data_IF_893350051635
#
_entry.id   IF_893350051635
#
_cell.length_a   1.000
_cell.length_b   1.000
_cell.length_c   1.000
_cell.angle_alpha   90.00
_cell.angle_beta   90.00
_cell.angle_gamma   90.00
#
_symmetry.space_group_name_H-M   'P 1'
#
loop_
_entity.id
_entity.type
_entity.pdbx_description
1 polymer ?
#
# COMPACT_ATOMS: atom_id res chain seq x y z
N UNK A 1 -6.74 14.22 2.53
CA UNK A 1 -5.18 13.46 2.43
C UNK A 1 -5.20 12.33 1.58
N UNK A 2 -3.46 12.08 1.40
CA UNK A 2 -3.71 10.61 0.67
C UNK A 2 -2.76 9.96 1.82
N UNK A 3 -2.82 9.24 2.89
CA UNK A 3 -2.29 8.43 3.51
C UNK A 3 -1.03 7.58 3.33
N UNK A 4 -1.86 6.45 2.88
CA UNK A 4 -1.21 4.98 2.32
C UNK A 4 -0.46 5.45 1.17
N UNK A 5 0.27 4.58 0.58
CA UNK A 5 0.75 4.49 -0.75
C UNK A 5 -0.59 3.95 -1.30
N UNK A 6 -0.77 4.31 -3.20
CA UNK A 6 -1.80 3.99 -3.78
C UNK A 6 -3.19 4.47 -3.30
N UNK A 7 -2.74 5.68 -2.26
CA UNK A 7 -4.25 5.97 -2.09
C UNK A 7 -4.74 7.17 -3.39
N UNK A 8 -5.42 7.24 -4.17
CA UNK A 8 -5.48 8.05 -4.87
C UNK A 8 -7.40 8.69 -5.36
N UNK A 9 -7.30 10.05 -5.81
CA UNK A 9 -8.26 10.39 -6.06
C UNK A 9 -8.74 10.51 -7.85
N UNK A 10 -9.81 10.04 -8.04
CA UNK A 10 -10.23 10.20 -9.77
C UNK A 10 -11.70 11.37 -10.31
N UNK A 11 -11.11 12.03 -11.36
CA UNK A 11 -12.08 12.41 -11.37
C UNK A 11 -12.11 12.77 -13.23
N UNK A 12 -13.60 13.03 -13.77
CA UNK A 12 -13.67 13.28 -14.89
C UNK A 12 -14.33 15.06 -15.59
N UNK A 13 -13.77 15.19 -16.36
CA UNK A 13 -14.38 16.40 -16.45
C UNK A 13 -14.11 17.34 -18.18
N UNK A 14 -14.82 18.09 -18.88
CA UNK A 14 -14.75 18.70 -20.11
C UNK A 14 -14.07 20.34 -19.94
N UNK A 15 -12.73 20.21 -20.88
CA UNK A 15 -12.53 21.42 -20.76
C UNK A 15 -10.86 21.46 -21.36
N UNK A 16 -10.49 22.58 -21.15
CA UNK A 16 -8.65 22.51 -21.67
C UNK A 16 -7.78 22.64 -20.50
N UNK A 17 -8.03 23.00 -19.44
CA UNK A 17 -7.38 22.69 -18.07
C UNK A 17 -7.59 22.31 -16.96
N UNK A 18 -6.83 21.60 -15.72
CA UNK A 18 -7.23 20.78 -14.78
C UNK A 18 -5.54 21.16 -13.81
N UNK A 19 -6.08 21.69 -12.65
CA UNK A 19 -5.01 22.20 -11.91
C UNK A 19 -5.26 21.55 -10.44
N UNK A 20 -4.31 21.45 -9.27
CA UNK A 20 -4.84 20.78 -8.10
C UNK A 20 -3.79 21.90 -7.22
N UNK A 21 -4.21 22.79 -6.33
CA UNK A 21 -4.11 22.94 -4.63
C UNK A 21 -3.60 21.95 -4.06
N UNK A 22 -2.23 21.26 -3.98
CA UNK A 22 -1.74 20.41 -2.94
C UNK A 22 -0.99 20.68 -1.64
N UNK A 23 -1.23 20.47 -0.85
CA UNK A 23 -0.49 20.63 0.47
C UNK A 23 0.72 19.46 0.71
N UNK A 24 1.39 19.90 1.32
CA UNK A 24 2.56 18.53 1.81
C UNK A 24 3.43 19.23 3.47
N UNK A 25 4.01 17.97 3.51
CA UNK A 25 4.71 18.36 4.64
C UNK A 25 6.17 18.65 4.48
N UNK A 26 6.78 18.98 2.98
CA UNK A 26 7.85 19.08 2.94
C UNK A 26 8.77 19.56 3.30
N UNK A 27 8.43 20.87 4.20
CA UNK A 27 9.40 21.39 5.16
C UNK A 27 10.22 20.90 5.80
N UNK A 28 9.70 19.52 6.36
CA UNK A 28 9.90 19.05 7.73
C UNK A 28 10.66 17.77 7.29
N UNK A 29 10.73 17.44 5.86
CA UNK A 29 11.55 16.37 5.26
C UNK A 29 13.03 16.79 4.20
N UNK A 30 13.75 15.85 4.51
CA UNK A 30 15.12 16.10 3.24
C UNK A 30 14.48 15.75 1.82
N UNK A 31 15.21 16.27 1.32
CA UNK A 31 14.56 16.09 -0.36
C UNK A 31 14.40 14.62 -0.92
N UNK A 32 15.30 13.72 -0.25
CA UNK A 32 14.93 12.33 -0.32
C UNK A 32 13.63 11.33 0.41
N UNK A 33 13.36 12.17 1.34
CA UNK A 33 11.89 11.65 1.99
C UNK A 33 10.67 12.50 1.48
N UNK A 34 10.60 13.32 0.38
CA UNK A 34 9.34 14.36 0.60
C UNK A 34 8.49 13.19 -0.42
N UNK A 35 7.20 13.55 -0.24
CA UNK A 35 5.81 13.19 -0.85
C UNK A 35 6.09 12.83 -2.85
N UNK A 36 5.97 11.75 -3.40
CA UNK A 36 5.65 11.53 -4.49
C UNK A 36 4.45 11.15 -5.14
N UNK A 37 3.51 11.76 -5.84
CA UNK A 37 2.74 11.78 -6.77
C UNK A 37 2.46 11.25 -7.94
N UNK A 38 1.57 10.28 -8.84
CA UNK A 38 1.89 10.04 -10.44
C UNK A 38 0.16 10.58 -10.63
N UNK A 39 0.36 11.05 -12.02
CA UNK A 39 -0.97 11.48 -12.62
C UNK A 39 -0.89 10.45 -13.43
N UNK A 40 -2.24 10.00 -13.87
CA UNK A 40 -2.57 9.01 -14.77
C UNK A 40 -3.75 10.02 -15.66
N UNK A 41 -3.47 9.32 -17.18
CA UNK A 41 -4.45 9.82 -17.98
C UNK A 41 -5.56 8.94 -18.53
N UNK A 42 -7.26 8.76 -18.31
CA UNK A 42 -7.78 7.52 -18.69
C UNK A 42 -7.70 6.26 -18.10
N UNK A 43 -7.23 5.37 -18.85
CA UNK A 43 -6.59 3.92 -18.68
C UNK A 43 -5.38 3.74 -18.60
N UNK A 44 -4.40 4.56 -18.85
CA UNK A 44 -3.10 4.75 -19.09
C UNK A 44 -2.35 3.91 -18.00
N UNK A 45 -1.59 2.92 -18.63
CA UNK A 45 -0.67 2.02 -17.45
C UNK A 45 0.55 2.71 -16.98
N UNK A 46 1.09 3.81 -17.77
CA UNK A 46 2.42 4.63 -17.36
C UNK A 46 1.40 6.31 -16.97
N UNK A 47 2.27 6.59 -15.77
CA UNK A 47 1.76 7.97 -15.29
C UNK A 47 2.34 8.93 -16.82
N UNK A 48 1.43 9.80 -16.98
CA UNK A 48 1.62 10.86 -17.45
C UNK A 48 2.51 12.30 -17.08
N UNK A 49 2.54 12.41 -15.54
CA UNK A 49 3.67 13.19 -14.73
C UNK A 49 3.64 12.23 -13.86
N UNK A 50 5.16 12.38 -13.16
CA UNK A 50 5.32 11.59 -11.92
C UNK A 50 6.13 13.09 -11.03
N UNK A 51 5.76 13.37 -10.03
CA UNK A 51 6.61 14.56 -8.97
C UNK A 51 6.55 14.34 -7.88
N UNK A 52 7.56 15.34 -7.21
CA UNK A 52 7.95 15.27 -6.10
C UNK A 52 7.65 16.94 -5.66
N UNK A 53 6.71 16.38 -4.41
CA UNK A 53 6.19 17.92 -3.97
C UNK A 53 7.61 18.65 -3.39
N UNK A 54 7.71 19.66 -3.75
CA UNK A 54 8.81 20.78 -3.28
C UNK A 54 8.92 21.57 -2.68
N UNK A 55 7.57 21.90 -1.71
CA UNK A 55 6.47 22.94 -0.98
C UNK A 55 5.44 22.58 -0.26
N UNK A 56 5.37 23.10 0.84
CA UNK A 56 3.92 22.98 1.79
C UNK A 56 3.07 22.59 1.01
N UNK A 57 2.39 23.83 0.22
CA UNK A 57 1.37 24.17 -0.30
C UNK A 57 2.34 24.61 -1.74
N UNK A 58 1.70 24.03 -2.83
CA UNK A 58 2.13 24.30 -4.11
C UNK A 58 0.53 24.33 -5.53
N UNK A 59 0.45 24.67 -6.06
CA UNK A 59 -0.21 24.36 -7.10
C UNK A 59 0.05 23.54 -8.67
N UNK A 60 0.10 22.64 -8.90
CA UNK A 60 0.32 21.74 -10.06
C UNK A 60 -0.84 21.77 -11.28
N UNK A 61 -0.01 21.75 -12.22
CA UNK A 61 -1.03 21.66 -13.56
C UNK A 61 -1.09 19.92 -14.01
N UNK A 62 -2.43 19.80 -13.59
CA UNK A 62 -2.42 18.16 -13.89
C UNK A 62 -2.45 17.85 -15.26
N UNK A 63 -3.37 18.83 -15.77
CA UNK A 63 -3.67 18.50 -17.36
C UNK A 63 -3.54 20.00 -18.12
N UNK A 64 -3.12 20.08 -19.57
CA UNK A 64 -3.51 20.77 -20.34
C UNK A 64 -3.48 20.91 -21.87
N UNK A 65 -4.19 21.42 -22.33
CA UNK A 65 -4.67 21.52 -24.02
C UNK A 65 -5.50 22.34 -24.63
N UNK A 66 -4.84 22.72 -26.05
CA UNK A 66 -5.19 23.81 -26.85
C UNK A 66 -6.90 23.35 -27.31
N UNK A 67 -7.68 22.72 -26.72
CA UNK A 67 -8.59 22.13 -27.94
C UNK A 67 -10.05 21.36 -26.24
N UNK A 68 -11.17 22.13 -26.06
CA UNK A 68 -12.04 21.21 -25.03
C UNK A 68 -12.02 20.19 -25.19
N UNK A 69 -11.96 18.94 -24.33
CA UNK A 69 -11.90 17.68 -24.81
C UNK A 69 -12.66 16.88 -23.52
N UNK A 70 -12.95 15.93 -23.32
CA UNK A 70 -12.70 15.26 -22.21
C UNK A 70 -11.90 14.15 -21.83
N UNK A 71 -11.95 14.64 -20.27
CA UNK A 71 -10.50 13.59 -19.80
C UNK A 71 -10.49 13.66 -18.43
N UNK A 72 -10.48 12.08 -17.94
CA UNK A 72 -10.56 11.53 -16.95
C UNK A 72 -8.86 11.49 -16.40
N UNK A 73 -8.55 11.92 -14.99
CA UNK A 73 -7.76 12.42 -13.96
C UNK A 73 -7.29 11.54 -12.93
N UNK A 74 -6.20 11.01 -12.91
CA UNK A 74 -6.22 10.14 -11.17
C UNK A 74 -4.79 10.31 -10.77
N UNK A 75 -4.75 10.85 -10.05
CA UNK A 75 -3.75 11.02 -8.93
C UNK A 75 -3.62 9.99 -8.24
N UNK A 76 -2.34 9.78 -7.95
CA UNK A 76 -2.02 8.43 -7.34
C UNK A 76 -0.84 8.84 -6.17
N UNK A 77 -0.83 8.73 -4.95
CA UNK A 77 -0.11 8.93 -3.82
C UNK A 77 1.29 7.95 -3.94
N UNK A 78 2.27 8.05 -4.51
CA UNK A 78 3.45 6.86 -4.53
C UNK A 78 4.52 6.59 -3.36
N UNK A 79 4.89 7.87 -2.72
CA UNK A 79 5.62 7.60 -1.34
C UNK A 79 4.53 6.95 -0.16
N UNK A 80 4.84 5.81 0.72
CA UNK A 80 4.30 5.51 2.05
C UNK A 80 3.76 6.62 2.98
N UNK A 81 3.59 6.12 4.04
CA UNK A 81 2.77 6.07 5.33
C UNK A 81 3.97 6.76 5.90
N UNK A 82 5.32 6.41 6.16
CA UNK A 82 6.51 6.28 6.82
C UNK A 82 7.24 7.84 6.59
N UNK A 83 7.23 8.17 5.35
CA UNK A 83 7.94 9.17 5.04
C UNK A 83 7.27 10.76 4.80
N UNK A 84 5.88 10.74 4.00
CA UNK A 84 5.64 12.22 3.71
C UNK A 84 4.06 12.04 3.49
N UNK A 85 3.87 13.14 4.54
CA UNK A 85 2.15 13.37 4.03
C UNK A 85 2.17 14.19 2.97
N UNK A 86 0.54 14.10 2.44
CA UNK A 86 -0.06 14.97 1.22
C UNK A 86 -1.63 15.08 1.42
N UNK A 87 -2.09 16.15 0.88
CA UNK A 87 -3.59 16.29 0.05
C UNK A 87 -4.05 17.06 -0.20
N UNK A 88 -5.27 17.30 -1.23
CA UNK A 88 -5.37 17.68 -2.76
C UNK A 88 -6.60 18.52 -1.62
N UNK A 89 -6.18 20.06 -1.66
CA UNK A 89 -7.31 21.06 -1.16
C UNK A 89 -8.23 21.24 -1.93
N UNK A 90 -8.06 21.78 -3.67
CA UNK A 90 -8.79 21.62 -4.31
C UNK A 90 -8.54 21.49 -6.04
N UNK A 91 -9.46 20.85 -6.62
CA UNK A 91 -9.26 20.67 -8.20
C UNK A 91 -9.60 22.27 -8.51
N UNK A 92 -9.38 22.91 -9.99
CA UNK A 92 -9.90 23.75 -10.00
C UNK A 92 -9.81 23.24 -11.97
N UNK A 93 -11.14 23.38 -12.82
CA UNK A 93 -11.23 23.18 -14.15
C UNK A 93 -11.59 24.66 -14.64
N UNK A 94 -10.70 24.31 -15.99
CA UNK A 94 -11.08 25.50 -16.89
C UNK A 94 -11.41 25.48 -18.40
N UNK A 95 -12.31 25.71 -19.17
CA UNK A 95 -11.75 25.59 -20.63
C UNK A 95 -11.77 27.23 -21.17
N UNK A 96 -10.15 27.43 -21.67
CA UNK A 96 -10.07 28.61 -22.34
C UNK A 96 -10.41 28.74 -23.84
N UNK A 97 -10.73 27.60 -24.68
CA UNK A 97 -11.82 27.58 -25.39
C UNK A 97 -13.41 28.32 -25.78
N UNK A 98 -13.86 27.70 -24.49
CA UNK A 98 -15.74 28.38 -24.17
C UNK A 98 -15.26 28.68 -23.06
N UNK A 99 -14.83 29.74 -22.32
CA UNK A 99 -14.89 30.09 -20.81
C UNK A 99 -16.53 29.97 -20.11
N UNK A 100 -16.49 29.07 -19.27
CA UNK A 100 -17.66 28.88 -18.55
C UNK A 100 -18.55 28.17 -19.02
N UNK A 101 -18.13 27.47 -20.04
CA UNK A 101 -18.64 25.42 -19.92
C UNK A 101 -17.95 24.71 -19.91
N UNK A 102 -16.95 24.52 -18.88
CA UNK A 102 -16.14 23.75 -18.20
C UNK A 102 -17.57 22.69 -17.64
N UNK A 103 -16.90 21.86 -17.54
CA UNK A 103 -18.19 20.53 -16.78
C UNK A 103 -17.04 19.47 -15.99
N UNK A 104 -17.84 19.48 -14.80
CA UNK A 104 -17.36 18.03 -13.89
C UNK A 104 -18.61 17.16 -14.41
N UNK A 105 -17.95 16.06 -14.65
CA UNK A 105 -18.74 14.86 -15.32
C UNK A 105 -18.64 13.81 -13.81
N UNK A 106 -19.96 12.81 -14.17
CA UNK A 106 -19.82 11.66 -13.05
C UNK A 106 -18.63 11.15 -12.99
N UNK A 107 -18.11 10.88 -11.56
CA UNK A 107 -16.70 10.05 -11.45
C UNK A 107 -17.09 8.69 -12.35
N UNK A 108 -15.58 8.75 -12.50
CA UNK A 108 -15.26 6.91 -13.05
C UNK A 108 -15.98 5.91 -11.84
N UNK A 109 -16.94 4.91 -12.56
CA UNK A 109 -17.36 3.55 -11.89
C UNK A 109 -16.54 2.90 -11.00
N UNK A 110 -16.75 2.81 -10.05
CA UNK A 110 -15.78 1.97 -9.30
C UNK A 110 -15.70 0.15 -9.80
N UNK A 111 -14.83 -0.57 -9.70
CA UNK A 111 -14.81 -1.64 -10.09
C UNK A 111 -15.51 -2.56 -8.37
N UNK A 112 -16.59 -4.03 -8.99
CA UNK A 112 -16.76 -4.88 -8.23
C UNK A 112 -16.28 -5.40 -7.61
N UNK A 113 -14.83 -5.85 -7.69
CA UNK A 113 -13.99 -6.74 -7.23
C UNK A 113 -13.32 -5.70 -5.98
N UNK A 114 -13.57 -5.90 -4.92
CA UNK A 114 -12.55 -5.01 -3.78
C UNK A 114 -11.66 -6.08 -3.13
N UNK A 115 -10.36 -5.45 -2.92
CA UNK A 115 -9.31 -6.72 -2.59
C UNK A 115 -9.05 -5.55 -1.55
N UNK A 116 -8.58 -5.57 0.35
CA UNK A 116 -7.59 -5.37 0.96
C UNK A 116 -6.13 -5.76 1.04
N UNK A 117 -4.97 -5.28 0.59
CA UNK A 117 -3.69 -5.65 1.22
C UNK A 117 -3.32 -5.10 2.01
N UNK A 118 -3.00 -6.20 3.31
CA UNK A 118 -2.29 -5.38 4.78
C UNK A 118 -0.88 -5.98 4.36
N UNK A 119 0.08 -4.96 4.61
CA UNK A 119 0.94 -5.41 4.70
C UNK A 119 2.37 -4.50 4.96
N UNK A 120 3.89 -4.82 4.78
CA UNK A 120 4.91 -4.07 5.07
C UNK A 120 5.32 -3.03 3.44
N UNK A 121 6.51 -2.89 3.70
CA UNK A 121 7.41 -2.34 2.42
C UNK A 121 7.18 -2.93 1.24
N UNK A 122 7.07 -4.31 0.94
CA UNK A 122 6.98 -5.16 -0.03
C UNK A 122 5.62 -4.50 -0.27
N UNK A 123 4.52 -4.32 0.25
CA UNK A 123 2.96 -3.73 -0.14
C UNK A 123 3.04 -2.54 -0.61
N UNK A 124 4.04 -1.67 0.13
CA UNK A 124 4.27 -0.26 -0.29
C UNK A 124 4.50 -0.39 -2.09
N UNK A 125 5.50 -1.26 -2.04
CA UNK A 125 6.43 -0.66 -3.08
C UNK A 125 7.30 -0.11 -3.35
N UNK A 126 8.11 0.03 -1.68
CA UNK A 126 9.21 0.23 -1.25
C UNK A 126 10.69 -0.04 -1.83
N UNK A 127 11.68 0.45 -2.51
CA UNK A 127 12.53 0.67 -3.05
C UNK A 127 12.30 -0.19 -4.76
N UNK A 128 11.32 -0.19 -5.25
CA UNK A 128 10.28 -1.08 -6.37
C UNK A 128 11.50 -0.69 -7.63
N UNK A 129 11.49 0.57 -7.86
CA UNK A 129 12.37 1.52 -8.81
C UNK A 129 14.25 1.78 -8.53
N UNK A 130 14.61 1.07 -7.42
CA UNK A 130 15.70 1.49 -7.21
C UNK A 130 17.02 0.28 -7.87
N UNK A 131 17.88 0.31 -7.12
CA UNK A 131 19.16 -0.39 -6.93
C UNK A 131 19.59 -1.20 -5.96
N UNK A 132 19.93 -2.28 -5.78
CA UNK A 132 20.62 -2.89 -4.37
C UNK A 132 21.91 -2.58 -3.89
N UNK A 133 22.81 -1.30 -5.12
CA UNK A 133 23.72 -0.86 -5.00
C UNK A 133 23.20 0.84 -4.24
N UNK A 134 22.00 1.11 -4.09
CA UNK A 134 21.97 2.39 -3.53
C UNK A 134 22.14 2.77 -2.02
N UNK A 135 23.24 3.21 -1.61
CA UNK A 135 23.65 3.49 0.07
C UNK A 135 22.53 3.99 0.60
N UNK A 136 21.13 4.61 0.08
CA UNK A 136 20.70 6.06 0.62
C UNK A 136 19.82 5.49 0.07
N UNK A 137 18.00 5.38 0.71
CA UNK A 137 16.85 5.53 -0.15
C UNK A 137 16.17 6.87 -0.58
N UNK A 138 15.96 6.65 -1.39
CA UNK A 138 15.21 7.95 -1.97
C UNK A 138 13.80 7.38 -1.94
N UNK A 139 12.52 8.35 -1.79
CA UNK A 139 11.02 8.02 -1.95
C UNK A 139 10.81 8.09 -3.56
N UNK A 140 11.72 8.62 -4.15
CA UNK A 140 11.64 7.92 -6.19
C UNK A 140 11.92 6.86 -6.21
N UNK A 141 12.39 6.13 -5.07
CA UNK A 141 12.49 4.33 -5.22
C UNK A 141 11.26 3.95 -5.05
N UNK A 142 10.40 4.09 -4.63
CA UNK A 142 9.13 3.72 -4.35
C UNK A 142 7.81 3.74 -5.39
N UNK A 143 7.57 2.81 -5.73
CA UNK A 143 5.91 2.78 -6.82
C UNK A 143 4.94 1.71 -6.58
N UNK A 144 4.31 1.86 -6.13
CA UNK A 144 2.78 1.16 -5.61
C UNK A 144 2.47 0.47 -6.66
N UNK A 145 2.14 0.86 -7.79
CA UNK A 145 1.80 0.36 -9.10
C UNK A 145 2.77 -0.82 -9.20
N UNK A 146 3.88 -0.98 -9.07
CA UNK A 146 5.17 -2.12 -9.60
C UNK A 146 5.09 -3.19 -8.38
N UNK A 147 4.37 -2.89 -7.12
CA UNK A 147 4.24 -4.18 -6.18
C UNK A 147 3.42 -5.36 -6.33
N UNK A 148 3.44 -6.08 -5.60
CA UNK A 148 2.44 -7.44 -6.18
C UNK A 148 1.02 -7.24 -5.83
N UNK A 149 0.92 -6.35 -4.82
CA UNK A 149 -0.51 -5.62 -4.25
C UNK A 149 -1.37 -5.27 -5.31
N UNK A 150 -0.46 -4.12 -6.18
CA UNK A 150 -1.83 -3.56 -7.22
C UNK A 150 -1.25 -4.44 -8.40
N UNK A 151 -0.45 -5.24 -8.72
CA UNK A 151 -0.21 -5.88 -9.95
C UNK A 151 -1.45 -6.66 -10.08
N UNK A 152 -1.55 -7.57 -8.25
CA UNK A 152 -3.08 -8.55 -8.67
C UNK A 152 -4.01 -7.84 -8.53
N UNK A 153 -3.98 -6.67 -7.97
CA UNK A 153 -5.45 -6.18 -8.47
C UNK A 153 -5.73 -5.47 -9.95
N UNK A 154 -4.78 -5.16 -10.32
CA UNK A 154 -4.44 -5.42 -11.96
C UNK A 154 -5.30 -7.03 -12.39
N UNK A 155 -3.98 -7.96 -12.45
CA UNK A 155 -4.93 -9.10 -12.92
C UNK A 155 -6.21 -9.98 -12.18
N UNK A 156 -6.92 -9.17 -11.44
CA UNK A 156 -8.37 -9.97 -11.08
C UNK A 156 -9.42 -8.88 -11.64
N UNK A 157 -8.79 -7.41 -11.70
CA UNK A 157 -10.20 -6.77 -12.31
C UNK A 157 -10.56 -6.23 -11.42
N UNK A 158 -9.87 -5.61 -9.99
CA UNK A 158 -10.41 -4.92 -8.88
C UNK A 158 -10.02 -3.82 -8.37
N UNK A 159 -10.45 -3.73 -7.75
CA UNK A 159 -10.58 -1.80 -6.45
C UNK A 159 -9.35 -2.27 -5.31
N UNK A 160 -8.17 -1.42 -5.49
CA UNK A 160 -7.12 -2.29 -4.23
C UNK A 160 -7.86 -1.01 -3.24
N UNK A 161 -7.29 -1.37 -1.84
CA UNK A 161 -7.26 -0.54 -1.06
C UNK A 161 -5.84 -1.24 -0.17
N UNK A 162 -4.84 -0.25 0.42
CA UNK A 162 -3.42 -0.51 0.77
C UNK A 162 -3.34 -0.03 2.46
N UNK A 163 -3.36 -0.81 3.43
CA UNK A 163 -3.07 -0.83 4.91
C UNK A 163 -1.70 -1.34 4.99
N UNK A 164 -0.49 -0.41 4.26
CA UNK A 164 0.93 -0.58 4.68
C UNK A 164 1.95 0.00 4.78
N UNK A 165 2.95 -0.27 5.65
CA UNK A 165 3.56 0.45 5.90
C UNK A 165 5.57 0.01 6.28
N UNK A 166 6.11 0.70 5.67
CA UNK A 166 7.71 0.11 5.97
C UNK A 166 8.26 0.06 7.37
N UNK A 167 8.91 -1.21 7.32
CA UNK A 167 9.68 -1.72 8.48
C UNK A 167 8.55 -2.27 9.99
N UNK A 168 7.23 -2.64 9.70
CA UNK A 168 6.37 -2.66 10.38
C UNK A 168 6.02 -4.04 10.45
N UNK A 169 6.11 -5.00 11.45
CA UNK A 169 5.77 -6.26 11.55
C UNK A 169 4.45 -6.43 12.75
N UNK A 170 3.98 -7.77 12.88
CA UNK A 170 2.95 -8.20 13.61
C UNK A 170 3.22 -8.02 15.49
N UNK A 171 4.43 -8.56 15.59
CA UNK A 171 5.34 -8.16 16.93
C UNK A 171 5.90 -7.38 17.35
N UNK A 172 7.00 -7.22 15.93
CA UNK A 172 8.40 -6.21 16.23
C UNK A 172 8.09 -5.39 15.14
N UNK A 173 8.65 -3.73 15.08
CA UNK A 173 9.22 -3.63 13.64
C UNK A 173 10.86 -4.22 13.06
N UNK A 174 11.54 -3.47 11.95
CA UNK A 174 12.37 -4.14 11.80
C UNK A 174 13.60 -3.80 12.80
N UNK A 175 14.38 -4.95 13.23
CA UNK A 175 15.41 -4.41 14.62
C UNK A 175 16.66 -4.79 14.11
N UNK A 176 16.82 -5.32 13.30
CA UNK A 176 18.47 -5.82 12.56
C UNK A 176 18.44 -6.68 13.17
N UNK A 177 19.93 -7.64 13.24
CA UNK A 177 19.88 -8.72 13.08
C UNK A 177 21.09 -9.32 14.19
N UNK A 178 21.37 -8.04 15.01
CA UNK A 178 22.29 -8.35 15.82
C UNK A 178 21.64 -9.17 17.18
N UNK A 179 22.63 -10.18 17.63
CA UNK A 179 22.54 -11.00 18.19
C UNK A 179 21.40 -10.63 19.55
N UNK A 180 21.83 -9.64 20.27
CA UNK A 180 21.32 -9.04 21.80
C UNK A 180 20.09 -7.76 20.90
N UNK A 181 19.37 -7.91 19.73
CA UNK A 181 18.31 -6.54 19.32
C UNK A 181 17.26 -7.13 20.05
N UNK A 182 16.37 -6.08 20.75
CA UNK A 182 14.93 -6.07 21.39
C UNK A 182 14.15 -6.35 20.69
N UNK A 183 12.93 -6.42 21.20
CA UNK A 183 12.17 -6.30 20.39
C UNK A 183 10.99 -4.50 20.03
N UNK A 184 11.21 -4.22 19.05
CA UNK A 184 10.37 -2.64 19.19
C UNK A 184 9.15 -2.87 18.90
N UNK A 185 8.14 -3.25 19.92
CA UNK A 185 6.70 -2.95 19.63
C UNK A 185 5.95 -1.73 19.45
N UNK A 186 6.74 -0.47 19.10
CA UNK A 186 6.13 0.79 18.53
C UNK A 186 5.60 0.38 17.19
N UNK A 187 4.09 0.94 17.05
CA UNK A 187 3.85 1.15 15.68
C UNK A 187 3.79 -0.03 14.66
N UNK A 188 3.28 -1.08 15.75
CA UNK A 188 3.32 -2.32 14.86
C UNK A 188 1.49 -1.97 14.14
N UNK A 189 1.74 -2.90 12.79
CA UNK A 189 0.68 -3.20 12.08
C UNK A 189 -0.95 -3.48 12.76
N UNK A 190 -0.77 -4.39 13.67
CA UNK A 190 -2.49 -4.68 14.28
C UNK A 190 -2.77 -3.48 14.79
N UNK A 191 -2.30 -2.49 15.36
CA UNK A 191 -2.41 -1.29 15.97
C UNK A 191 -2.87 -0.50 14.46
N UNK A 192 -2.24 0.14 14.09
CA UNK A 192 -1.93 0.83 12.99
C UNK A 192 -3.20 0.69 11.83
N UNK A 193 -3.96 -0.63 12.06
CA UNK A 193 -5.25 -1.24 10.94
C UNK A 193 -6.13 -0.60 11.89
N UNK A 194 -6.30 0.01 12.55
CA UNK A 194 -7.42 0.38 13.54
C UNK A 194 -7.64 1.76 13.13
N UNK A 195 -6.78 2.58 12.70
CA UNK A 195 -6.83 3.78 11.97
C UNK A 195 -6.65 4.53 10.52
N UNK A 196 -7.28 5.39 10.73
CA UNK A 196 -7.50 5.99 9.43
C UNK A 196 -6.16 5.76 8.62
N UNK A 197 -5.20 7.19 9.78
CA UNK A 197 -3.73 7.45 9.25
C UNK A 197 -2.92 7.73 10.13
N UNK A 198 -2.66 6.74 10.97
CA UNK A 198 -1.96 7.31 11.85
C UNK A 198 -0.43 8.05 12.18
N UNK A 199 0.14 7.75 10.75
CA UNK A 199 1.08 9.21 10.32
C UNK A 199 0.80 9.99 10.64
N UNK A 200 -0.57 10.42 9.90
CA UNK A 200 -0.85 11.94 9.62
C UNK A 200 -1.37 12.68 10.72
N UNK A 201 -1.67 11.72 11.60
CA UNK A 201 -2.40 12.14 13.04
C UNK A 201 -0.75 12.27 13.79
N UNK A 202 0.21 11.88 14.03
CA UNK A 202 0.80 11.81 14.49
C UNK A 202 2.35 12.53 14.10
N UNK A 203 2.47 12.55 13.11
CA UNK A 203 3.51 13.59 12.78
C UNK A 203 3.05 14.83 11.81
N UNK A 204 1.66 15.33 11.28
CA UNK A 204 1.30 16.49 10.78
C UNK A 204 0.58 17.20 11.13
N UNK A 205 -0.52 16.48 12.07
CA UNK A 205 -1.42 17.02 12.94
C UNK A 205 -0.97 17.53 14.30
N UNK A 206 0.01 16.32 14.83
CA UNK A 206 0.68 16.16 16.15
C UNK A 206 -0.24 15.99 17.27
N UNK A 207 -1.40 14.60 16.97
CA UNK A 207 -2.60 14.43 17.85
C UNK A 207 -1.76 13.58 18.67
N UNK A 208 -2.69 13.71 19.91
CA UNK A 208 -2.42 12.31 20.78
C UNK A 208 -3.05 11.11 20.25
N UNK A 209 -2.48 9.79 20.59
CA UNK A 209 -3.40 8.50 20.19
C UNK A 209 -4.55 8.25 20.21
N UNK A 210 -5.01 8.70 21.12
CA UNK A 210 -6.19 9.14 21.90
C UNK A 210 -7.30 9.69 20.92
N UNK A 211 -6.72 10.43 20.29
CA UNK A 211 -7.65 11.39 19.35
C UNK A 211 -7.55 11.51 17.89
N UNK A 212 -6.90 9.96 17.65
CA UNK A 212 -6.46 9.86 16.43
C UNK A 212 -7.90 9.06 15.46
N UNK A 213 -8.20 9.48 14.40
CA UNK A 213 -9.59 9.20 13.70
C UNK A 213 -9.34 7.91 13.58
N UNK A 214 -10.20 6.89 13.96
CA UNK A 214 -10.41 5.20 13.78
C UNK A 214 -10.99 5.25 12.63
N UNK A 215 -10.09 4.03 12.07
CA UNK A 215 -11.06 3.35 10.08
C UNK A 215 -12.27 3.03 10.31
N UNK A 216 -13.51 3.30 9.34
CA UNK A 216 -14.77 3.26 9.83
C UNK A 216 -14.69 1.89 8.58
N UNK A 217 -15.03 0.70 9.08
CA UNK A 217 -14.43 -0.53 8.01
C UNK A 217 -15.85 -0.58 7.56
N UNK A 218 -17.22 0.06 7.90
CA UNK A 218 -18.05 0.15 6.68
C UNK A 218 -18.12 0.83 5.82
N UNK A 219 -16.79 1.49 5.48
CA UNK A 219 -16.74 2.37 3.97
C UNK A 219 -16.26 1.57 2.89
N UNK A 220 -15.08 0.91 3.74
CA UNK A 220 -14.56 -0.24 2.17
C UNK A 220 -15.03 -1.76 2.61
N UNK A 221 -15.45 -2.60 1.98
CA UNK A 221 -15.72 -4.48 2.17
C UNK A 221 -15.31 -5.08 1.31
N UNK A 222 -14.01 -5.26 1.61
CA UNK A 222 -13.32 -6.30 0.57
C UNK A 222 -14.46 -7.39 0.44
N UNK A 223 -13.78 -8.17 -0.49
CA UNK A 223 -14.11 -9.65 -0.80
C UNK A 223 -13.19 -10.46 -0.32
N UNK A 224 -11.91 -9.47 -0.38
CA UNK A 224 -10.11 -10.76 -0.36
C UNK A 224 -9.60 -9.36 0.51
N UNK A 225 -9.03 -9.90 1.70
CA UNK A 225 -8.03 -9.48 2.40
C UNK A 225 -6.56 -10.32 2.02
N UNK A 226 -5.45 -9.85 1.75
CA UNK A 226 -4.54 -10.30 1.83
C UNK A 226 -3.49 -9.83 2.38
N UNK A 227 -2.91 -10.48 3.30
CA UNK A 227 -1.58 -10.29 4.59
C UNK A 227 -0.83 -10.79 4.08
N UNK A 228 0.57 -9.89 4.07
CA UNK A 228 1.58 -10.05 3.66
C UNK A 228 2.56 -9.29 4.82
N UNK A 229 2.84 -10.15 5.54
CA UNK A 229 3.25 -9.83 7.21
C UNK A 229 4.27 -10.93 7.55
N UNK A 230 5.35 -10.45 8.31
CA UNK A 230 6.11 -11.39 8.96
C UNK A 230 7.87 -10.74 8.64
N UNK A 231 7.72 -10.37 7.49
CA UNK A 231 9.25 -9.97 7.48
C UNK A 231 10.38 -9.24 8.10
N UNK A 232 9.59 -8.51 8.48
CA UNK A 232 10.13 -7.27 9.74
C UNK A 232 10.41 -8.34 10.83
N UNK A 233 8.97 -9.07 11.38
CA UNK A 233 9.47 -10.17 12.31
C UNK A 233 10.29 -11.23 12.11
N UNK A 234 11.21 -11.39 11.29
CA UNK A 234 11.75 -12.49 10.89
C UNK A 234 13.35 -11.85 11.75
N UNK A 235 13.34 -10.78 11.54
CA UNK A 235 14.58 -10.17 12.18
C UNK A 235 14.45 -10.41 13.70
N UNK A 236 13.34 -10.50 14.19
CA UNK A 236 13.85 -10.98 16.07
C UNK A 236 13.14 -12.20 15.75
N UNK A 237 12.55 -13.32 15.41
CA UNK A 237 12.10 -14.43 15.52
C UNK A 237 13.38 -15.55 15.13
N UNK A 238 13.98 -15.28 13.91
CA UNK A 238 15.34 -16.17 13.44
C UNK A 238 14.87 -17.56 13.16
N UNK A 239 15.51 -18.53 13.81
CA UNK A 239 15.19 -19.92 13.14
C UNK A 239 14.46 -19.97 15.36
N UNK A 240 14.60 -19.28 16.34
CA UNK A 240 14.31 -19.21 17.56
C UNK A 240 12.78 -19.93 17.44
N UNK A 241 12.38 -21.03 18.34
CA UNK A 241 11.38 -21.99 18.00
C UNK A 241 10.17 -20.89 19.04
N UNK A 242 10.78 -20.53 20.05
CA UNK A 242 9.69 -19.82 21.03
C UNK A 242 9.47 -18.30 20.65
N UNK A 243 10.20 -18.02 20.05
CA UNK A 243 10.09 -16.56 19.21
C UNK A 243 9.09 -16.98 18.21
N UNK A 244 9.55 -17.87 17.35
CA UNK A 244 8.12 -18.26 16.14
C UNK A 244 6.60 -18.25 16.92
N UNK A 245 6.90 -19.24 18.22
CA UNK A 245 5.69 -19.94 19.05
C UNK A 245 5.01 -18.03 18.76
N UNK A 246 5.13 -17.23 19.72
CA UNK A 246 5.26 -15.86 20.23
C UNK A 246 4.94 -15.32 18.80
N UNK A 247 5.39 -15.50 18.01
CA UNK A 247 4.81 -14.40 16.61
C UNK A 247 3.59 -15.62 15.67
N UNK A 248 3.71 -16.87 16.21
CA UNK A 248 2.69 -17.73 15.52
C UNK A 248 1.34 -17.43 15.95
N UNK A 249 1.08 -17.43 17.57
CA UNK A 249 0.07 -16.84 18.50
C UNK A 249 -0.40 -15.72 18.38
N UNK A 250 0.50 -14.67 18.30
CA UNK A 250 0.19 -12.85 17.52
C UNK A 250 -0.66 -12.92 15.91
N UNK A 251 0.23 -13.70 15.37
CA UNK A 251 -0.51 -14.07 14.18
C UNK A 251 -1.92 -14.28 13.65
N UNK A 252 -2.26 -15.10 14.68
CA UNK A 252 -3.35 -15.78 14.90
C UNK A 252 -4.53 -15.02 15.89
N UNK A 253 -3.97 -13.99 16.53
CA UNK A 253 -4.72 -12.77 16.93
C UNK A 253 -5.27 -12.00 15.76
N UNK A 254 -4.15 -11.59 14.78
CA UNK A 254 -4.36 -10.80 13.75
C UNK A 254 -5.45 -11.42 12.99
N UNK A 255 -5.38 -12.47 12.45
CA UNK A 255 -6.47 -13.15 11.88
C UNK A 255 -7.68 -12.51 12.36
N UNK A 256 -7.70 -13.06 13.48
CA UNK A 256 -9.61 -13.13 13.92
C UNK A 256 -9.41 -11.11 14.51
N UNK A 257 -8.90 -9.92 14.40
CA UNK A 257 -9.00 -8.94 14.15
C UNK A 257 -9.55 -8.62 12.58
N UNK A 258 -8.74 -8.93 11.80
CA UNK A 258 -9.51 -8.99 10.59
C UNK A 258 -10.54 -9.41 9.95
N UNK A 259 -10.43 -10.51 10.37
CA UNK A 259 -12.15 -11.32 9.78
C UNK A 259 -13.32 -10.37 11.02
N UNK A 260 -13.15 -10.30 12.64
CA UNK A 260 -13.96 -9.59 12.59
C UNK A 260 -14.45 -8.06 12.11
N UNK A 261 -13.25 -7.88 11.67
CA UNK A 261 -13.48 -6.14 10.88
C UNK A 261 -14.03 -6.56 9.06
N UNK A 262 -13.75 -7.60 8.82
CA UNK A 262 -14.17 -7.90 7.34
C UNK A 262 -14.86 -9.52 7.64
N UNK A 263 -16.07 -9.98 8.22
CA UNK A 263 -16.48 -11.32 8.23
C UNK A 263 -17.03 -11.42 7.19
N UNK A 264 -17.04 -11.25 5.80
CA UNK A 264 -17.63 -11.50 4.78
C UNK A 264 -16.39 -11.75 3.53
N UNK A 265 -15.06 -11.52 4.04
CA UNK A 265 -14.07 -11.44 2.87
C UNK A 265 -13.24 -12.86 3.34
N UNK A 266 -12.75 -13.17 1.98
CA UNK A 266 -12.21 -14.04 1.78
C UNK A 266 -10.08 -13.74 2.20
N UNK A 267 -9.58 -14.26 3.04
CA UNK A 267 -8.08 -14.12 2.93
C UNK A 267 -7.26 -15.10 2.53
N UNK A 268 -6.08 -14.31 2.29
CA UNK A 268 -5.02 -14.71 2.13
C UNK A 268 -4.12 -14.35 2.79
N UNK A 269 -3.20 -15.23 3.62
CA UNK A 269 -2.05 -14.87 4.22
C UNK A 269 -0.73 -15.49 3.39
N UNK A 270 -0.03 -14.68 3.30
CA UNK A 270 1.24 -14.85 2.43
C UNK A 270 2.82 -14.46 2.98
N UNK A 271 3.86 -14.87 2.34
CA UNK A 271 5.06 -13.73 2.62
C UNK A 271 6.43 -15.31 1.55
N UNK A 272 7.07 -14.45 1.74
CA UNK A 272 8.57 -14.44 0.75
C UNK A 272 8.90 -13.33 0.23
N UNK A 273 9.36 -13.24 -1.09
CA UNK A 273 10.20 -12.75 -1.66
C UNK A 273 11.66 -12.21 -0.80
N UNK A 274 11.36 -11.23 0.24
CA UNK A 274 12.32 -11.28 0.94
C UNK A 274 13.52 -12.34 2.00
N UNK A 275 12.20 -13.24 2.66
CA UNK A 275 12.46 -13.86 3.69
C UNK A 275 11.79 -14.67 3.24
N UNK A 276 11.83 -15.97 4.03
CA UNK A 276 11.05 -17.54 4.12
C UNK A 276 10.88 -18.14 5.31
N UNK A 277 11.70 -17.22 6.32
CA UNK A 277 11.97 -18.07 7.83
C UNK A 277 10.68 -18.00 8.10
N UNK A 278 9.18 -17.46 8.58
CA UNK A 278 8.42 -17.67 8.63
C UNK A 278 7.02 -18.66 7.72
N UNK A 279 7.62 -18.90 6.70
CA UNK A 279 7.16 -19.85 6.03
C UNK A 279 5.22 -20.52 6.76
N UNK A 280 6.68 -21.43 7.45
CA UNK A 280 5.95 -22.90 8.43
C UNK A 280 5.01 -21.93 10.04
N UNK A 281 5.34 -20.83 10.14
CA UNK A 281 4.72 -20.48 11.28
C UNK A 281 3.21 -19.86 10.53
N UNK A 282 3.25 -19.46 9.77
CA UNK A 282 2.24 -18.72 9.61
C UNK A 282 1.49 -19.25 8.70
N UNK A 283 1.63 -21.10 7.83
CA UNK A 283 1.23 -21.68 7.47
C UNK A 283 0.33 -22.27 8.40
N UNK A 284 0.96 -22.72 9.86
CA UNK A 284 0.33 -23.37 11.08
C UNK A 284 -0.62 -22.37 11.94
N UNK A 285 0.09 -20.93 12.09
CA UNK A 285 -1.31 -20.13 12.09
C UNK A 285 -2.33 -20.26 11.38
N UNK A 286 -2.36 -20.02 10.05
CA UNK A 286 -3.69 -19.55 8.68
C UNK A 286 -4.23 -21.18 9.15
N UNK A 287 -3.83 -22.47 9.63
CA UNK A 287 -4.50 -23.35 9.75
C UNK A 287 -5.23 -23.36 11.14
N UNK A 288 -4.36 -22.97 11.76
CA UNK A 288 -4.83 -22.49 13.40
C UNK A 288 -6.27 -22.13 13.40
N UNK A 289 -6.25 -20.94 12.60
CA UNK A 289 -7.38 -19.83 12.55
C UNK A 289 -8.69 -20.77 11.51
N UNK A 290 -8.15 -21.51 10.73
CA UNK A 290 -9.17 -22.01 10.02
C UNK A 290 -10.25 -22.83 10.21
N UNK A 291 -9.17 -23.65 11.72
CA UNK A 291 -9.67 -24.39 12.42
C UNK A 291 -11.21 -24.49 12.97
N UNK A 292 -10.81 -23.08 13.90
CA UNK A 292 -11.75 -22.97 14.57
C UNK A 292 -12.57 -21.36 14.02
N UNK A 293 -12.66 -20.94 12.98
CA UNK A 293 -13.19 -20.20 12.20
C UNK A 293 -14.01 -20.54 11.20
N UNK A 294 -14.54 -21.84 10.96
CA UNK A 294 -15.03 -22.88 9.55
C UNK A 294 -15.45 -22.02 8.52
N UNK A 295 -16.44 -20.82 8.93
CA UNK A 295 -17.15 -20.07 8.19
C UNK A 295 -16.09 -18.90 7.50
N UNK A 296 -14.75 -18.55 7.71
CA UNK A 296 -13.97 -18.05 6.88
C UNK A 296 -12.82 -18.72 5.61
N UNK A 297 -13.28 -18.17 4.63
CA UNK A 297 -12.87 -19.28 3.64
C UNK A 297 -11.22 -18.42 3.73
N UNK A 298 -9.96 -19.18 4.39
CA UNK A 298 -9.19 -18.62 4.36
C UNK A 298 -7.70 -19.82 3.44
N UNK A 299 -6.50 -19.16 3.28
CA UNK A 299 -5.41 -19.94 2.47
C UNK A 299 -4.29 -19.28 2.66
N UNK A 300 -3.24 -20.22 3.07
CA UNK A 300 -1.88 -19.69 2.92
C UNK A 300 -1.20 -19.86 1.77
N UNK A 301 -0.07 -19.02 0.96
CA UNK A 301 0.08 -19.01 0.00
C UNK A 301 1.79 -18.64 -0.15
N UNK A 302 2.77 -19.33 -0.13
CA UNK A 302 4.09 -19.25 -0.33
C UNK A 302 4.11 -18.47 -1.62
N UNK A 303 5.25 -17.29 -1.33
CA UNK A 303 5.71 -16.67 -2.39
C UNK A 303 7.41 -17.36 -2.11
N UNK A 304 7.84 -17.37 -4.07
CA UNK A 304 9.33 -17.56 -4.15
C UNK A 304 10.22 -16.65 -3.39
N UNK A 305 11.46 -16.53 -3.11
CA UNK A 305 12.35 -15.98 -3.12
C UNK A 305 12.45 -15.12 -3.69
N UNK A 306 12.75 -13.71 -3.91
CA UNK A 306 14.02 -13.07 -4.99
C UNK A 306 14.92 -13.94 -5.46
N UNK A 307 15.33 -13.67 -6.80
CA UNK A 307 16.07 -13.98 -7.67
C UNK A 307 17.14 -12.75 -8.41
N UNK A 308 18.73 -12.95 -7.82
CA UNK A 308 19.72 -12.02 -8.21
C UNK A 308 19.23 -11.54 -10.09
N UNK A 309 18.98 -12.53 -10.92
CA UNK A 309 18.28 -12.78 -12.39
C UNK A 309 16.86 -11.39 -12.45
N UNK A 310 15.99 -11.62 -11.22
CA UNK A 310 15.45 -10.67 -11.40
C UNK A 310 15.97 -9.11 -11.05
N UNK A 311 16.54 -8.86 -10.43
CA UNK A 311 17.91 -7.78 -10.24
C UNK A 311 17.01 -7.30 -8.66
N UNK A 312 17.65 -6.60 -8.18
CA UNK A 312 17.26 -6.12 -6.23
C UNK A 312 16.91 -4.96 -6.45
N UNK A 313 16.23 -4.35 -5.70
CA UNK A 313 16.30 -2.80 -5.15
C UNK A 313 16.72 -2.55 -4.31
N UNK A 314 16.37 -1.07 -3.91
CA UNK A 314 16.96 -0.16 -2.70
C UNK A 314 16.59 -1.42 -2.01
N UNK A 315 17.48 -1.20 -0.79
CA UNK A 315 17.89 -2.36 0.43
C UNK A 315 17.50 -3.70 0.23
N UNK A 316 17.65 -4.25 -1.08
CA UNK A 316 17.26 -5.86 -1.39
C UNK A 316 15.55 -6.12 -1.28
N UNK A 317 14.85 -4.98 -2.03
CA UNK A 317 13.42 -4.99 -1.90
C UNK A 317 13.23 -5.75 -3.48
N UNK A 318 12.34 -6.25 -3.45
CA UNK A 318 11.72 -6.98 -4.73
C UNK A 318 11.71 -5.93 -5.84
N UNK A 319 12.34 -6.14 -7.00
CA UNK A 319 11.76 -5.22 -7.90
C UNK A 319 10.32 -5.86 -9.03
N UNK A 320 9.80 -5.38 -9.70
CA UNK A 320 8.86 -5.44 -10.44
C UNK A 320 8.85 -6.80 -10.90
N UNK A 321 9.88 -7.42 -11.52
CA UNK A 321 9.94 -8.75 -12.08
C UNK A 321 9.64 -10.14 -11.35
N UNK A 322 10.01 -9.71 -9.63
CA UNK A 322 9.48 -10.32 -8.66
C UNK A 322 8.17 -10.57 -8.14
N UNK A 323 8.02 -9.27 -7.89
CA UNK A 323 6.71 -9.08 -7.73
C UNK A 323 4.93 -9.25 -8.62
N UNK A 324 5.86 -9.72 -9.81
CA UNK A 324 4.90 -9.87 -10.76
C UNK A 324 5.05 -11.30 -11.00
N UNK A 325 5.69 -12.27 -10.29
CA UNK A 325 5.77 -13.61 -9.61
C UNK A 325 4.93 -13.93 -8.84
N UNK A 326 4.79 -13.05 -7.86
CA UNK A 326 4.18 -12.97 -6.69
C UNK A 326 3.08 -12.77 -6.83
N UNK A 327 2.52 -11.60 -7.67
CA UNK A 327 1.19 -11.70 -7.84
C UNK A 327 0.26 -12.43 -9.01
N UNK A 328 1.02 -13.12 -9.54
CA UNK A 328 0.14 -14.19 -10.19
C UNK A 328 0.19 -15.41 -9.32
N UNK A 329 0.90 -15.73 -8.38
CA UNK A 329 0.33 -17.00 -7.27
C UNK A 329 -1.06 -16.05 -6.53
N UNK A 330 -0.86 -15.06 -6.07
CA UNK A 330 -1.92 -14.67 -5.06
C UNK A 330 -3.33 -14.37 -5.97
N UNK A 331 -2.86 -14.01 -7.35
CA UNK A 331 -4.15 -13.94 -8.26
C UNK A 331 -4.79 -15.07 -8.14
N UNK A 332 -3.81 -16.03 -9.02
CA UNK A 332 -4.35 -17.35 -9.28
C UNK A 332 -5.30 -18.42 -8.23
N UNK A 333 -4.72 -17.67 -6.99
CA UNK A 333 -5.33 -18.80 -5.38
C UNK A 333 -6.58 -17.85 -5.09
N UNK A 334 -6.90 -16.63 -5.77
CA UNK A 334 -8.11 -15.30 -5.56
C UNK A 334 -9.08 -16.47 -6.12
N UNK A 335 -8.49 -16.50 -7.68
CA UNK A 335 -9.65 -17.14 -8.58
C UNK A 335 -9.94 -18.03 -8.30
N UNK A 336 -9.24 -19.58 -8.17
CA UNK A 336 -9.57 -20.75 -7.26
C UNK A 336 -10.65 -20.47 -5.77
N UNK A 337 -9.94 -19.33 -5.03
CA UNK A 337 -10.96 -19.83 -3.94
C UNK A 337 -12.62 -18.54 -3.92
N UNK A 338 -12.50 -17.63 -5.11
CA UNK A 338 -13.55 -17.12 -4.90
C UNK A 338 -14.50 -16.82 -7.02
N UNK A 339 -13.71 -17.68 -7.02
CA UNK A 339 -14.35 -18.37 -8.57
C UNK A 339 -14.56 -16.60 -9.53
N UNK A 340 -13.27 -16.43 -9.19
CA UNK A 340 -13.01 -14.84 -9.78
C UNK A 340 -12.14 -14.93 -11.91
#
# INVERSE_FOLDING_TARGET
>A
YLGYSATSISFKFVGTKATAEIVSDASKHTEKERAWIAIYYGQDRDPAKRLRLEQDRQTIVLFETQQTTEQQITIVKYSEAEYAACGIVSIEITDEVNPGEEILLSPPVHKKRQIEFFGDSITCGYGVEGDVSDEIFDTADENPTKSYSLLTAELLNAEPNLVSWNGKGVITAYIGEEEDAQIDDSWLMPMLYEYTDAGLERDYFANEQSDWETWNFEEYKPQLVVIYLGTNDASYTRDIPDRQKQFEDAYVKLLHQVHEHNPNAAIITTIGAMDQRLNTTIDAATACFAKVTPDCTIRYVQLPLQDEVDGLGTYWHPTEKTNRKCARLIADAAKEMLQW
#
